data_IF_000269080119
#
_entry.id   IF_000269080119
#
_cell.length_a   1.000
_cell.length_b   1.000
_cell.length_c   1.000
_cell.angle_alpha   90.00
_cell.angle_beta   90.00
_cell.angle_gamma   90.00
#
_symmetry.space_group_name_H-M   'P 1'
#
loop_
_entity.id
_entity.type
_entity.pdbx_description
1 polymer ?
#
# COMPACT_ATOMS: atom_id res chain seq x y z
N UNK A 1 37.95 1.57 32.84
CA UNK A 1 36.26 1.40 32.95
C UNK A 1 35.70 0.38 32.56
N UNK A 2 35.12 -0.55 32.67
CA UNK A 2 34.19 -1.63 31.87
C UNK A 2 33.12 -0.97 31.33
N UNK A 3 33.04 -1.08 30.30
CA UNK A 3 31.93 -0.33 29.59
C UNK A 3 31.00 -1.89 29.66
N UNK A 4 30.08 -2.49 30.48
CA UNK A 4 29.42 -3.51 30.30
C UNK A 4 28.30 -3.34 29.21
N UNK A 5 28.69 -3.80 27.90
CA UNK A 5 27.40 -4.09 26.57
C UNK A 5 26.51 -4.94 27.02
N UNK A 6 25.22 -4.00 27.91
CA UNK A 6 24.25 -4.81 28.01
C UNK A 6 23.40 -5.25 27.20
N UNK A 7 23.94 -5.59 25.89
CA UNK A 7 22.42 -6.46 24.80
C UNK A 7 23.60 -7.12 23.59
N UNK A 8 23.17 -8.19 23.41
CA UNK A 8 23.18 -9.05 22.29
C UNK A 8 23.28 -7.93 21.04
N UNK A 9 22.61 -7.13 20.73
CA UNK A 9 21.99 -6.45 19.88
C UNK A 9 23.72 -5.43 19.49
N UNK A 10 24.36 -5.56 20.62
CA UNK A 10 25.64 -4.62 20.16
C UNK A 10 26.31 -5.29 19.46
N UNK A 11 26.35 -6.74 19.64
CA UNK A 11 26.93 -7.35 18.40
C UNK A 11 26.34 -7.98 17.07
N UNK A 12 25.18 -7.53 16.52
CA UNK A 12 24.79 -7.85 15.57
C UNK A 12 24.97 -6.63 14.52
N UNK A 13 25.49 -6.69 13.45
CA UNK A 13 25.60 -6.27 12.45
C UNK A 13 24.56 -5.35 11.73
N UNK A 14 24.71 -4.26 10.81
CA UNK A 14 23.37 -3.42 10.71
C UNK A 14 22.58 -4.31 9.40
N UNK A 15 23.70 -4.96 8.99
CA UNK A 15 22.53 -6.10 7.54
C UNK A 15 22.10 -7.04 8.49
N UNK A 16 22.29 -7.68 9.83
CA UNK A 16 21.77 -8.97 9.99
C UNK A 16 20.65 -7.99 10.87
N UNK A 17 20.26 -6.67 11.31
CA UNK A 17 19.32 -6.47 11.70
C UNK A 17 18.12 -5.98 10.58
N UNK A 18 18.51 -5.80 9.94
CA UNK A 18 17.85 -5.29 8.56
C UNK A 18 16.94 -6.83 7.66
N UNK A 19 17.91 -7.66 7.72
CA UNK A 19 17.73 -9.12 7.30
C UNK A 19 16.63 -9.87 7.95
N UNK A 20 17.06 -9.37 9.58
CA UNK A 20 15.76 -9.78 10.54
C UNK A 20 14.67 -8.85 10.50
N UNK A 21 14.50 -7.78 9.98
CA UNK A 21 13.19 -6.87 9.66
C UNK A 21 12.15 -7.39 8.89
N UNK A 22 13.29 -7.62 7.44
CA UNK A 22 12.58 -8.09 6.49
C UNK A 22 11.84 -9.45 6.47
N UNK A 23 12.52 -10.47 7.43
CA UNK A 23 12.30 -11.64 7.41
C UNK A 23 10.87 -11.44 8.75
N UNK A 24 10.96 -10.71 9.55
CA UNK A 24 9.90 -10.49 10.11
C UNK A 24 8.46 -10.08 9.59
N UNK A 25 9.01 -9.12 8.93
CA UNK A 25 7.37 -8.08 7.85
C UNK A 25 7.24 -8.91 6.87
N UNK A 26 8.22 -9.52 5.93
CA UNK A 26 7.57 -10.15 4.67
C UNK A 26 7.37 -11.74 4.59
N UNK A 27 8.03 -11.70 5.42
CA UNK A 27 7.92 -13.32 5.83
C UNK A 27 9.58 -14.31 5.86
N UNK A 28 9.54 -15.37 5.36
CA UNK A 28 10.72 -16.33 5.28
C UNK A 28 11.00 -16.49 3.70
N UNK A 29 11.86 -16.51 3.15
CA UNK A 29 12.20 -16.38 1.40
C UNK A 29 12.00 -18.02 1.20
N UNK A 30 10.95 -17.96 0.19
CA UNK A 30 10.36 -19.88 -0.58
C UNK A 30 11.66 -20.17 -1.41
N UNK A 31 12.29 -21.07 -0.92
CA UNK A 31 13.79 -21.19 -1.72
C UNK A 31 13.51 -22.52 -2.53
N UNK A 32 12.55 -23.21 -2.62
CA UNK A 32 11.47 -24.32 -3.35
C UNK A 32 11.01 -23.65 -4.36
N UNK A 33 10.52 -22.95 -4.69
CA UNK A 33 9.21 -22.44 -5.63
C UNK A 33 10.67 -22.29 -6.87
N UNK A 34 9.85 -22.73 -8.03
CA UNK A 34 10.20 -22.45 -9.28
C UNK A 34 9.95 -21.39 -9.92
N UNK A 35 10.30 -19.93 -9.89
CA UNK A 35 9.34 -19.01 -10.74
C UNK A 35 10.02 -19.20 -12.43
N UNK A 36 9.40 -18.86 -12.93
CA UNK A 36 9.29 -18.80 -14.67
C UNK A 36 10.23 -17.50 -14.92
N UNK A 37 10.86 -17.69 -15.82
CA UNK A 37 11.63 -16.16 -16.24
C UNK A 37 10.69 -15.24 -16.71
N UNK A 38 9.46 -15.52 -17.46
CA UNK A 38 8.24 -14.62 -17.84
C UNK A 38 7.78 -13.84 -16.44
N UNK A 39 7.65 -14.38 -15.46
CA UNK A 39 6.48 -13.80 -14.06
C UNK A 39 7.88 -13.45 -13.16
N UNK A 40 9.47 -13.45 -13.12
CA UNK A 40 10.31 -12.60 -12.99
C UNK A 40 10.45 -11.71 -13.10
N UNK A 41 10.38 -11.29 -14.64
CA UNK A 41 10.02 -10.29 -15.39
C UNK A 41 8.99 -9.39 -14.99
N UNK A 42 7.51 -10.13 -14.96
CA UNK A 42 6.60 -9.05 -14.50
C UNK A 42 6.27 -8.49 -13.40
N UNK A 43 6.97 -9.49 -12.37
CA UNK A 43 6.90 -9.11 -10.73
C UNK A 43 8.41 -7.76 -10.95
N UNK A 44 9.45 -8.12 -11.82
CA UNK A 44 10.58 -6.78 -11.61
C UNK A 44 9.77 -5.79 -12.42
N UNK A 45 9.22 -5.84 -13.24
CA UNK A 45 8.54 -4.11 -13.87
C UNK A 45 7.42 -4.14 -12.75
N UNK A 46 6.50 -4.46 -11.82
CA UNK A 46 5.98 -4.13 -11.14
C UNK A 46 6.17 -3.34 -10.15
N UNK A 47 7.32 -4.43 -9.40
CA UNK A 47 8.06 -3.30 -8.53
C UNK A 47 8.68 -2.45 -8.78
N UNK A 48 9.46 -2.32 -9.70
CA UNK A 48 10.00 -1.44 -10.45
C UNK A 48 8.85 -0.16 -10.62
N UNK A 49 7.92 -0.41 -11.10
CA UNK A 49 6.92 0.59 -10.90
C UNK A 49 6.50 1.39 -9.95
N UNK A 50 6.64 0.42 -8.39
CA UNK A 50 6.50 1.13 -7.48
C UNK A 50 7.43 2.22 -6.95
N UNK A 51 8.15 1.53 -7.20
CA UNK A 51 9.69 2.31 -6.74
C UNK A 51 10.04 3.93 -7.37
N UNK A 52 9.74 3.40 -8.69
CA UNK A 52 9.51 4.72 -10.02
C UNK A 52 8.82 5.85 -9.65
N UNK A 53 7.41 5.27 -9.18
CA UNK A 53 6.26 6.42 -9.10
C UNK A 53 6.60 6.68 -7.43
N UNK A 54 6.71 6.39 -6.79
CA UNK A 54 7.27 7.01 -5.46
C UNK A 54 8.68 7.77 -5.07
N UNK A 55 9.69 7.35 -5.90
CA UNK A 55 10.68 8.42 -6.39
C UNK A 55 10.25 10.00 -6.61
N UNK A 56 9.00 10.15 -7.37
CA UNK A 56 8.89 11.15 -8.15
C UNK A 56 7.73 11.66 -7.12
N UNK A 57 7.16 11.41 -5.76
CA UNK A 57 6.10 11.84 -5.49
C UNK A 57 6.56 12.45 -4.40
N UNK A 58 6.79 13.45 -3.64
CA UNK A 58 6.99 14.53 -2.58
C UNK A 58 7.19 13.96 -1.62
N UNK A 59 5.74 13.19 -1.43
CA UNK A 59 5.61 12.98 -0.02
C UNK A 59 5.46 11.93 0.58
N UNK A 60 5.93 11.13 -0.95
CA UNK A 60 6.08 9.69 0.43
C UNK A 60 7.96 9.57 0.28
N UNK A 61 7.45 8.35 0.98
CA UNK A 61 8.59 7.77 2.12
C UNK A 61 9.57 7.29 1.18
N UNK A 62 11.20 7.54 1.15
CA UNK A 62 12.10 7.00 -0.15
C UNK A 62 12.12 5.38 -0.06
N UNK A 63 12.26 4.60 -1.05
CA UNK A 63 12.31 3.43 -1.14
C UNK A 63 13.86 2.83 -1.22
N UNK A 64 13.52 2.16 0.08
CA UNK A 64 15.04 1.83 0.85
C UNK A 64 15.54 0.31 -0.01
N UNK A 65 14.27 -0.85 -0.54
CA UNK A 65 14.71 -2.07 -1.48
C UNK A 65 13.59 -2.59 -1.96
N UNK A 66 14.36 -2.95 -2.77
CA UNK A 66 13.01 -3.48 -4.47
C UNK A 66 13.98 -5.21 -4.42
N UNK A 67 12.88 -6.05 -4.02
CA UNK A 67 13.24 -7.37 -4.39
C UNK A 67 12.60 -8.35 -5.19
N UNK A 68 12.62 -8.91 -6.09
CA UNK A 68 12.22 -9.91 -6.89
C UNK A 68 12.07 -11.49 -5.91
N UNK A 69 12.25 -11.71 -4.70
CA UNK A 69 12.64 -12.88 -4.16
C UNK A 69 11.04 -12.85 -3.51
N UNK A 70 10.43 -14.51 -3.47
CA UNK A 70 9.20 -14.21 -3.03
C UNK A 70 9.52 -15.00 -1.63
N UNK A 71 8.51 -14.00 -0.55
CA UNK A 71 8.67 -14.02 0.41
C UNK A 71 7.07 -13.81 1.25
N UNK A 72 6.72 -15.06 1.92
CA UNK A 72 5.49 -15.43 2.51
C UNK A 72 4.80 -15.09 1.15
N UNK A 73 3.64 -14.95 0.78
CA UNK A 73 2.35 -14.54 -0.11
C UNK A 73 3.01 -13.40 -1.49
N UNK A 74 3.71 -12.69 -0.69
CA UNK A 74 4.38 -12.03 -2.03
C UNK A 74 5.75 -12.45 -3.03
N UNK A 75 5.25 -12.05 -4.16
CA UNK A 75 5.84 -12.37 -5.44
C UNK A 75 7.67 -11.72 -5.12
N UNK A 76 7.00 -10.36 -5.32
CA UNK A 76 8.25 -9.43 -5.23
C UNK A 76 7.68 -8.53 -3.56
N UNK A 77 8.89 -7.13 -3.62
CA UNK A 77 8.41 -6.32 -2.97
C UNK A 77 8.82 -5.12 -2.88
N UNK A 78 8.53 -3.96 -2.72
CA UNK A 78 9.13 -2.54 -2.60
C UNK A 78 8.69 -2.46 -0.84
N UNK A 79 10.21 -1.53 -0.70
CA UNK A 79 10.36 -1.55 0.84
C UNK A 79 10.93 -0.31 0.86
N UNK A 80 9.64 0.22 1.93
CA UNK A 80 10.04 1.96 1.95
C UNK A 80 10.75 2.51 3.75
N UNK A 81 11.80 3.30 3.98
CA UNK A 81 11.79 3.62 5.17
C UNK A 81 11.30 5.28 5.04
N UNK A 82 10.38 5.39 6.40
CA UNK A 82 9.99 6.22 7.08
C UNK A 82 11.45 7.33 7.29
N UNK A 83 11.17 8.14 6.92
CA UNK A 83 12.51 9.57 7.36
C UNK A 83 11.85 9.87 8.62
N UNK A 84 10.73 10.37 8.66
CA UNK A 84 10.22 10.95 10.34
C UNK A 84 9.13 10.20 10.91
N UNK A 85 8.61 10.56 11.95
CA UNK A 85 7.37 10.04 12.62
C UNK A 85 6.52 10.90 12.31
N UNK A 86 5.33 10.40 11.60
CA UNK A 86 4.42 11.42 10.76
C UNK A 86 3.25 11.87 11.89
N UNK A 87 3.10 12.35 12.64
CA UNK A 87 1.75 12.62 13.60
C UNK A 87 0.55 12.82 12.80
N UNK A 88 0.21 13.29 11.43
CA UNK A 88 -0.80 13.49 10.74
C UNK A 88 -0.35 13.23 9.48
N UNK A 89 -1.50 12.85 8.70
CA UNK A 89 -1.36 12.52 7.79
C UNK A 89 -2.41 13.66 6.61
N UNK A 90 -1.70 14.24 5.55
CA UNK A 90 -1.98 15.27 4.45
C UNK A 90 -3.14 14.81 3.67
N UNK A 91 -4.40 14.95 2.98
CA UNK A 91 -4.89 14.80 1.27
C UNK A 91 -4.30 14.20 0.61
N UNK A 92 -2.90 15.00 0.07
CA UNK A 92 -2.05 14.89 -0.54
C UNK A 92 -0.73 13.76 -0.57
N UNK A 93 -0.96 13.82 0.79
CA UNK A 93 0.10 12.34 1.03
C UNK A 93 -0.74 11.00 0.95
N UNK A 94 -1.78 10.88 1.31
CA UNK A 94 -3.05 9.50 0.87
C UNK A 94 -2.94 10.01 -0.43
N UNK A 95 -3.42 10.83 -1.64
CA UNK A 95 -3.50 10.70 -2.65
C UNK A 95 -2.01 10.81 -3.49
N UNK A 96 -1.13 10.63 -2.91
CA UNK A 96 0.07 10.46 -3.19
C UNK A 96 0.64 8.62 -3.18
N UNK A 97 -0.13 8.03 -2.02
CA UNK A 97 0.25 6.78 -1.22
C UNK A 97 -0.64 5.88 -2.78
N UNK A 98 -2.10 6.57 -2.93
CA UNK A 98 -2.24 5.53 -3.71
C UNK A 98 -2.04 5.45 -5.08
N UNK A 99 -0.89 6.63 -5.56
CA UNK A 99 -0.38 6.63 -6.53
C UNK A 99 0.72 6.11 -6.49
N UNK A 100 1.17 5.56 -5.81
CA UNK A 100 2.50 4.85 -5.37
C UNK A 100 1.94 3.31 -5.66
N UNK A 101 0.61 3.00 -5.10
CA UNK A 101 0.10 2.23 -5.09
C UNK A 101 0.22 1.01 -6.44
N UNK A 102 -0.83 1.89 -7.11
CA UNK A 102 -0.98 1.62 -8.84
C UNK A 102 0.17 1.81 -9.40
N UNK A 103 1.18 2.55 -9.05
CA UNK A 103 2.79 1.92 -9.93
C UNK A 103 2.98 0.67 -10.28
N UNK A 104 2.99 -0.36 -9.26
CA UNK A 104 2.58 -1.89 -10.43
C UNK A 104 1.82 -1.96 -11.41
N UNK A 105 0.72 -1.56 -11.38
CA UNK A 105 -0.06 -2.04 -12.46
C UNK A 105 0.13 -0.95 -13.45
N UNK A 106 0.71 0.53 -13.32
CA UNK A 106 0.71 0.81 -14.78
C UNK A 106 2.12 0.64 -15.19
N UNK A 107 3.22 0.11 -14.42
CA UNK A 107 4.31 -0.62 -14.98
C UNK A 107 4.04 -1.84 -15.96
N UNK A 108 3.20 -2.98 -15.48
CA UNK A 108 2.91 -3.90 -16.06
C UNK A 108 2.11 -3.11 -17.33
N UNK A 109 0.57 -2.34 -17.53
CA UNK A 109 0.13 -1.72 -18.63
C UNK A 109 0.97 -0.92 -19.63
N UNK A 110 2.40 -0.11 -19.40
CA UNK A 110 3.31 0.10 -20.14
C UNK A 110 4.26 -0.98 -20.40
N UNK A 111 4.83 -1.81 -20.16
CA UNK A 111 5.81 -3.20 -20.55
C UNK A 111 5.71 -4.19 -21.02
N UNK A 112 3.92 -4.67 -20.54
CA UNK A 112 3.46 -5.92 -21.24
C UNK A 112 2.00 -6.28 -22.09
N UNK A 113 2.10 -6.76 -22.76
CA UNK A 113 1.01 -7.00 -23.54
C UNK A 113 -0.11 -6.92 -22.68
N UNK A 114 -0.07 -7.63 -21.65
CA UNK A 114 -1.57 -7.99 -20.91
C UNK A 114 -1.32 -7.72 -19.38
N UNK A 115 -2.04 -7.08 -18.28
CA UNK A 115 -2.10 -6.76 -17.53
C UNK A 115 -2.24 -8.31 -16.67
N UNK A 116 -1.69 -8.47 -15.49
CA UNK A 116 -1.59 -9.42 -14.31
C UNK A 116 -2.96 -9.27 -13.31
N UNK A 117 -2.78 -10.49 -12.49
CA UNK A 117 -3.79 -10.37 -11.18
C UNK A 117 -2.65 -10.01 -9.81
N UNK A 118 -1.54 -10.15 -10.36
CA UNK A 118 -0.49 -9.53 -9.35
C UNK A 118 -0.42 -8.23 -8.06
N UNK A 119 -1.11 -7.33 -8.84
CA UNK A 119 -1.50 -5.72 -8.98
C UNK A 119 -3.03 -5.47 -7.53
N UNK A 120 -3.44 -7.13 -7.65
CA UNK A 120 -5.11 -7.12 -6.82
C UNK A 120 -4.62 -6.64 -5.34
N UNK A 121 -3.92 -7.12 -4.60
CA UNK A 121 -3.87 -6.29 -3.03
C UNK A 121 -3.55 -5.36 -3.26
N UNK A 122 -2.61 -4.28 -4.20
CA UNK A 122 -2.51 -3.15 -4.23
C UNK A 122 -3.71 -1.87 -4.79
N UNK A 123 -4.25 -2.24 -5.99
CA UNK A 123 -5.65 -1.95 -6.01
C UNK A 123 -6.94 -2.04 -4.83
N UNK A 124 -6.36 -3.11 -4.05
CA UNK A 124 -7.65 -3.54 -3.18
C UNK A 124 -7.15 -2.62 -2.13
N UNK A 125 -5.79 -1.93 -1.18
CA UNK A 125 -5.09 -1.30 -0.60
C UNK A 125 -5.80 0.32 -1.14
N UNK A 126 -5.58 0.52 -2.24
CA UNK A 126 -5.52 2.11 -2.90
C UNK A 126 -7.19 2.48 -3.31
N UNK A 127 -8.10 1.26 -3.06
CA UNK A 127 -9.76 1.49 -3.43
C UNK A 127 -10.23 1.62 -1.92
N UNK A 128 -9.53 0.77 -0.88
CA UNK A 128 -9.80 1.20 1.11
C UNK A 128 -9.27 2.42 1.49
N UNK A 129 -8.23 2.92 0.38
CA UNK A 129 -7.39 4.55 1.45
C UNK A 129 -8.29 5.48 0.54
N UNK A 130 -8.65 5.37 -0.42
CA UNK A 130 -9.59 6.17 -1.33
C UNK A 130 -11.17 6.66 -0.29
N UNK A 131 -11.30 4.69 -0.24
CA UNK A 131 -12.69 4.73 0.79
C UNK A 131 -12.81 5.67 2.12
N UNK A 132 -11.96 5.36 2.88
CA UNK A 132 -11.56 6.23 4.20
C UNK A 132 -11.23 7.59 3.53
N UNK A 133 -10.73 8.30 2.70
CA UNK A 133 -10.74 9.33 2.35
C UNK A 133 -12.12 10.30 2.28
N UNK A 134 -12.71 9.59 1.77
CA UNK A 134 -13.85 10.17 1.49
C UNK A 134 -15.57 9.82 2.43
N UNK A 135 -14.84 8.42 3.15
CA UNK A 135 -16.33 8.47 4.06
C UNK A 135 -15.52 8.57 5.20
N UNK A 136 -14.34 8.84 5.81
CA UNK A 136 -14.02 8.93 7.32
C UNK A 136 -13.29 10.05 7.60
N UNK A 137 -12.51 10.92 6.63
CA UNK A 137 -11.61 11.99 6.97
C UNK A 137 -12.36 13.15 6.45
N UNK A 138 -13.95 13.09 5.82
CA UNK A 138 -14.12 14.54 4.92
C UNK A 138 -13.44 14.97 3.65
N UNK A 139 -12.42 13.85 3.05
CA UNK A 139 -11.40 14.68 1.89
C UNK A 139 -12.24 14.74 0.47
N UNK A 140 -13.70 14.83 0.72
CA UNK A 140 -14.03 15.13 -0.64
C UNK A 140 -14.65 16.95 -0.77
N UNK A 141 -14.63 16.92 -1.75
CA UNK A 141 -14.95 18.16 -2.16
C UNK A 141 -16.37 18.31 -2.52
N UNK A 142 -16.85 17.20 -2.78
CA UNK A 142 -18.37 17.19 -3.31
C UNK A 142 -18.75 16.91 -1.98
N UNK A 143 -18.95 15.50 -1.24
CA UNK A 143 -19.83 15.01 -0.47
C UNK A 143 -19.33 16.34 1.16
N UNK A 144 -18.24 17.06 1.28
CA UNK A 144 -17.88 17.26 2.22
C UNK A 144 -17.58 16.82 3.63
N UNK A 145 -17.83 17.99 4.68
CA UNK A 145 -16.53 17.78 5.84
C UNK A 145 -17.75 16.88 6.41
N UNK A 146 -18.02 15.24 5.93
CA UNK A 146 -19.48 14.56 6.43
C UNK A 146 -18.73 13.21 6.54
N UNK A 147 -18.99 12.32 7.46
CA UNK A 147 -18.85 10.85 7.63
C UNK A 147 -19.58 10.18 7.62
N UNK A 148 -19.44 8.86 6.90
CA UNK A 148 -20.49 8.16 5.88
C UNK A 148 -19.88 6.85 6.84
N UNK A 149 -20.82 6.04 7.18
CA UNK A 149 -20.87 4.59 7.77
C UNK A 149 -20.62 4.41 8.99
N UNK A 150 -21.03 3.23 9.95
CA UNK A 150 -20.76 3.11 11.09
C UNK A 150 -19.47 3.02 11.33
N UNK A 151 -18.67 3.21 12.61
CA UNK A 151 -17.51 2.85 13.43
C UNK A 151 -17.49 1.50 13.42
N UNK A 152 -17.32 -0.16 13.17
CA UNK A 152 -17.40 -1.25 13.59
C UNK A 152 -16.64 -1.89 14.45
N UNK A 153 -16.54 -0.49 15.78
CA UNK A 153 -15.55 -0.53 16.54
C UNK A 153 -16.21 -1.00 18.12
N UNK A 154 -17.37 -1.32 17.68
CA UNK A 154 -18.61 -2.55 18.72
C UNK A 154 -18.68 -3.47 18.38
N UNK A 155 -17.67 -3.80 18.69
CA UNK A 155 -17.69 -5.75 18.74
C UNK A 155 -18.42 -6.04 19.99
N UNK A 156 -19.70 -6.16 19.42
CA UNK A 156 -20.82 -6.79 21.00
C UNK A 156 -20.87 -8.34 20.46
N UNK A 157 -20.09 -9.33 20.36
CA UNK A 157 -19.90 -10.57 20.58
C UNK A 157 -21.66 -11.48 20.59
N UNK A 158 -22.29 -11.26 19.24
CA UNK A 158 -23.46 -12.32 19.24
C UNK A 158 -24.55 -11.72 18.57
N UNK A 159 -24.55 -10.88 17.58
CA UNK A 159 -25.42 -10.14 16.84
C UNK A 159 -25.01 -9.87 15.35
N UNK A 160 -25.11 -10.87 14.42
CA UNK A 160 -24.37 -10.40 13.34
C UNK A 160 -26.08 -9.39 13.09
N UNK A 161 -25.27 -7.89 13.27
CA UNK A 161 -25.92 -6.74 12.54
C UNK A 161 -25.32 -6.52 10.91
N UNK A 162 -26.37 -6.83 10.24
CA UNK A 162 -26.19 -6.12 8.53
C UNK A 162 -26.10 -4.30 9.24
N UNK A 163 -25.30 -3.96 9.14
CA UNK A 163 -25.01 -2.72 9.22
C UNK A 163 -25.62 -2.09 7.96
N UNK A 164 -26.43 -1.33 7.94
CA UNK A 164 -27.38 -0.43 7.50
C UNK A 164 -26.97 0.88 7.61
N UNK A 165 -26.46 0.93 6.05
CA UNK A 165 -25.92 2.51 5.93
C UNK A 165 -26.30 3.60 6.20
N UNK A 166 -25.72 4.41 6.86
CA UNK A 166 -26.46 5.85 7.38
C UNK A 166 -27.13 6.51 6.69
N UNK A 167 -26.32 6.83 5.74
CA UNK A 167 -26.57 7.48 4.63
C UNK A 167 -27.84 6.76 3.24
N UNK A 168 -28.37 7.62 2.71
CA UNK A 168 -29.31 7.07 1.21
C UNK A 168 -28.64 6.41 0.06
N UNK A 169 -29.01 5.19 -1.15
CA UNK A 169 -28.79 4.94 -2.44
C UNK A 169 -28.43 5.90 -2.76
N UNK A 170 -28.64 7.51 -3.29
CA UNK A 170 -28.14 8.79 -3.63
C UNK A 170 -26.60 8.83 -3.24
N UNK A 171 -26.41 8.85 -2.07
CA UNK A 171 -25.56 8.97 -1.18
C UNK A 171 -24.28 8.25 -1.62
N UNK A 172 -24.45 6.90 -1.66
CA UNK A 172 -23.45 5.88 -1.90
C UNK A 172 -23.28 5.53 -3.10
N UNK A 173 -24.32 5.59 -4.04
CA UNK A 173 -23.79 6.34 -5.28
C UNK A 173 -22.68 7.38 -5.86
N UNK A 174 -23.15 8.21 -5.05
CA UNK A 174 -21.88 9.46 -4.69
C UNK A 174 -20.50 9.04 -4.33
N UNK A 175 -20.57 8.43 -3.30
CA UNK A 175 -19.74 7.74 -2.65
C UNK A 175 -18.72 6.99 -3.69
N UNK A 176 -19.17 5.91 -4.59
CA UNK A 176 -18.73 5.47 -5.35
C UNK A 176 -18.12 6.06 -6.46
N UNK A 177 -18.79 6.84 -7.10
CA UNK A 177 -18.05 7.66 -8.14
C UNK A 177 -16.92 8.92 -7.52
N UNK A 178 -17.05 9.15 -6.45
CA UNK A 178 -15.81 9.57 -5.77
C UNK A 178 -14.89 8.31 -5.76
N UNK A 179 -14.94 7.60 -5.15
CA UNK A 179 -13.88 6.38 -4.96
C UNK A 179 -13.46 6.25 -6.35
N UNK A 180 -14.02 6.03 -7.42
CA UNK A 180 -13.35 5.93 -8.63
C UNK A 180 -12.65 7.29 -9.07
N UNK A 181 -13.31 8.28 -9.57
CA UNK A 181 -12.82 9.29 -9.77
C UNK A 181 -11.18 9.49 -8.71
N UNK A 182 -11.30 9.30 -7.66
CA UNK A 182 -9.94 9.53 -6.66
C UNK A 182 -8.96 8.50 -7.44
N UNK A 183 -9.23 7.07 -7.55
CA UNK A 183 -8.16 5.93 -8.28
C UNK A 183 -7.83 6.17 -9.51
N UNK A 184 -8.81 6.61 -10.58
CA UNK A 184 -8.29 6.94 -11.07
C UNK A 184 -7.45 7.98 -11.73
N UNK A 185 -7.57 9.20 -11.35
CA UNK A 185 -7.07 10.04 -11.28
C UNK A 185 -5.54 9.45 -10.84
N UNK A 186 -5.19 9.06 -9.74
CA UNK A 186 -3.81 8.98 -9.48
C UNK A 186 -3.30 7.57 -10.10
N UNK A 187 -4.26 6.60 -10.76
CA UNK A 187 -3.57 5.70 -12.14
C UNK A 187 -3.12 6.42 -13.19
N UNK A 188 -4.04 7.52 -13.51
CA UNK A 188 -3.72 8.29 -14.78
C UNK A 188 -2.00 9.11 -14.43
N UNK A 189 -2.03 9.61 -13.38
CA UNK A 189 -0.78 10.29 -12.86
C UNK A 189 0.57 9.35 -12.94
N UNK A 190 0.20 8.28 -11.95
CA UNK A 190 1.36 6.94 -12.42
C UNK A 190 1.59 6.47 -13.59
N UNK A 191 0.68 6.48 -14.81
CA UNK A 191 0.95 6.35 -16.13
C UNK A 191 2.10 7.48 -17.00
N UNK A 192 1.94 8.61 -16.16
CA UNK A 192 2.89 10.29 -16.68
C UNK A 192 4.33 9.17 -16.06
#
# INVERSE_FOLDING_TARGET
DLIVVDSVAALVTQQEIEDATIKVVMGAEKKSHIVSDKDKKVTAYHEAGHAIVSYFLPTQDPVHQISIIQRGMAAGYTMYLPVDEKGHTSKNQLSEQICSLLGGRAAEQLTQDDVCTGASNDIERATSLARQMITKFGMSDRLGLVTYGHDNNEVFLGRDFSSTPNYSEKTAAAIDEEIEAVVMKQYAKALE
#
